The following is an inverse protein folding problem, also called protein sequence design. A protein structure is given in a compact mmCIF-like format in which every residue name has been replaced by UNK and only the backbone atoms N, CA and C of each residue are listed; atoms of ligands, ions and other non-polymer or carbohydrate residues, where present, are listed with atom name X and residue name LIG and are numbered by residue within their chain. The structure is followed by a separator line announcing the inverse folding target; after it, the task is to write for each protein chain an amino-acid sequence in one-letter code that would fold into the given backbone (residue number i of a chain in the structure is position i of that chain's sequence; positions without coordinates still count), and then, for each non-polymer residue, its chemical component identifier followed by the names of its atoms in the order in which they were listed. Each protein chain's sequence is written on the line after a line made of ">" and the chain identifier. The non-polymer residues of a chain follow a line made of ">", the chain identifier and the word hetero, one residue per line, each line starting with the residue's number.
data_IF_872208068017
#
_entry.id   IF_872208068017
#
_cell.length_a   1.000
_cell.length_b   1.000
_cell.length_c   1.000
_cell.angle_alpha   90.00
_cell.angle_beta   90.00
_cell.angle_gamma   90.00
#
_symmetry.space_group_name_H-M   'P 1'
#
loop_
_entity.id
_entity.type
_entity.pdbx_description
1 polymer ?
#
# COMPACT_ATOMS: atom_id res chain seq x y z
N UNK A 1 24.06 33.57 -24.79
CA UNK A 1 22.98 31.73 -24.58
C UNK A 1 23.78 30.97 -23.25
N UNK A 2 24.66 30.58 -23.85
CA UNK A 2 25.13 29.39 -22.91
C UNK A 2 25.49 29.86 -21.63
N UNK A 3 25.96 31.30 -20.80
CA UNK A 3 25.97 31.28 -19.72
C UNK A 3 24.81 31.14 -18.84
N UNK A 4 23.74 31.68 -19.62
CA UNK A 4 22.24 31.57 -18.69
C UNK A 4 21.77 30.24 -18.12
N UNK A 5 22.23 29.22 -19.47
CA UNK A 5 22.44 28.02 -19.59
C UNK A 5 22.46 27.64 -18.17
N UNK A 6 23.52 27.47 -18.33
CA UNK A 6 24.56 26.64 -17.27
C UNK A 6 24.39 27.19 -16.25
N UNK A 7 23.26 28.27 -15.60
CA UNK A 7 23.30 28.60 -14.39
C UNK A 7 21.88 27.93 -14.02
N UNK A 8 20.97 27.74 -14.96
CA UNK A 8 19.63 27.26 -14.82
C UNK A 8 20.23 25.95 -14.46
N UNK A 9 20.46 24.73 -15.23
CA UNK A 9 21.29 23.65 -15.33
C UNK A 9 21.72 23.77 -13.82
N UNK A 10 22.95 24.38 -12.93
CA UNK A 10 22.90 24.77 -11.89
C UNK A 10 21.81 24.28 -10.51
N UNK A 11 20.68 25.45 -10.98
CA UNK A 11 19.72 25.69 -10.05
C UNK A 11 19.20 24.08 -10.43
N UNK A 12 18.76 23.56 -11.41
CA UNK A 12 18.21 22.51 -11.03
C UNK A 12 18.26 20.99 -10.47
N UNK A 13 19.80 21.11 -10.23
CA UNK A 13 20.56 20.13 -9.87
C UNK A 13 20.94 20.14 -8.53
N UNK A 14 20.52 21.57 -8.09
CA UNK A 14 21.12 21.72 -6.51
C UNK A 14 19.69 21.00 -5.93
N UNK A 15 18.26 22.04 -6.71
CA UNK A 15 17.44 21.52 -6.21
C UNK A 15 17.10 19.87 -6.25
N UNK A 16 17.20 19.00 -7.37
CA UNK A 16 17.45 17.92 -7.26
C UNK A 16 17.88 16.88 -6.08
N UNK A 17 19.18 17.43 -6.02
CA UNK A 17 19.64 17.40 -4.64
C UNK A 17 19.73 17.38 -3.52
N UNK A 18 18.54 18.53 -3.33
CA UNK A 18 17.81 19.22 -1.86
C UNK A 18 16.97 18.31 -1.85
N UNK A 19 16.27 17.90 -2.59
CA UNK A 19 14.48 17.06 -2.73
C UNK A 19 15.45 15.54 -2.65
N UNK A 20 16.24 14.86 -3.44
CA UNK A 20 16.72 13.82 -2.84
C UNK A 20 17.57 13.73 -1.21
N UNK A 21 18.36 14.53 -0.75
CA UNK A 21 18.95 14.62 0.17
C UNK A 21 17.09 14.59 1.73
N UNK A 22 16.25 15.37 1.46
CA UNK A 22 15.44 15.32 2.17
C UNK A 22 14.65 14.13 1.87
N UNK A 23 14.23 13.33 0.89
CA UNK A 23 13.60 11.67 1.24
C UNK A 23 14.72 10.84 1.12
N UNK A 24 16.12 10.83 1.45
CA UNK A 24 16.82 10.09 2.10
C UNK A 24 16.82 10.71 3.68
N UNK A 25 17.18 11.56 4.06
CA UNK A 25 16.84 11.91 5.83
C UNK A 25 15.67 11.87 6.09
N UNK A 26 14.32 11.64 5.24
CA UNK A 26 12.84 11.58 6.02
C UNK A 26 13.29 9.80 6.04
N UNK A 27 13.67 9.02 4.73
CA UNK A 27 13.69 7.65 5.41
C UNK A 27 14.32 7.01 6.57
N UNK A 28 15.78 7.81 6.42
CA UNK A 28 16.31 7.58 7.66
C UNK A 28 15.51 7.76 9.56
N UNK A 29 14.79 9.02 8.75
CA UNK A 29 14.23 9.47 10.54
C UNK A 29 13.12 8.74 10.58
N UNK A 30 12.00 7.92 9.31
CA UNK A 30 10.90 7.02 9.70
C UNK A 30 11.52 5.41 9.99
N UNK A 31 12.47 5.25 9.81
CA UNK A 31 13.46 3.76 10.53
C UNK A 31 14.18 4.20 11.74
N UNK A 32 14.50 5.39 12.66
CA UNK A 32 15.04 5.51 13.31
C UNK A 32 13.89 5.89 14.50
N UNK A 33 12.71 6.44 14.13
CA UNK A 33 11.94 6.70 14.72
C UNK A 33 11.34 5.35 14.89
N UNK A 34 10.69 4.38 14.14
CA UNK A 34 10.20 2.71 13.93
C UNK A 34 10.71 2.09 15.30
N UNK A 35 12.16 2.08 14.52
CA UNK A 35 13.54 1.19 15.87
C UNK A 35 13.44 1.71 16.91
N UNK A 36 13.35 2.42 17.34
CA UNK A 36 13.07 3.33 18.96
C UNK A 36 12.10 2.58 19.43
N UNK A 37 10.78 3.13 18.57
CA UNK A 37 9.41 2.76 19.19
C UNK A 37 9.08 0.95 19.29
N UNK A 38 10.15 0.46 18.31
CA UNK A 38 9.83 -1.39 18.43
C UNK A 38 10.91 -1.45 19.77
N UNK A 39 12.22 -0.80 19.72
CA UNK A 39 13.05 -1.37 20.99
C UNK A 39 11.47 -1.23 22.64
N UNK A 40 11.19 -0.04 22.40
CA UNK A 40 10.47 0.35 23.91
C UNK A 40 9.23 -0.26 24.04
N UNK A 41 8.44 -0.97 22.50
CA UNK A 41 7.19 -1.96 22.65
C UNK A 41 7.91 -3.45 23.19
N UNK A 42 9.33 -3.74 22.98
CA UNK A 42 9.32 -5.58 23.23
C UNK A 42 10.13 -5.39 24.49
N UNK A 43 10.13 -3.63 25.04
CA UNK A 43 10.56 -3.79 27.13
C UNK A 43 9.43 -4.31 27.37
N UNK A 44 8.32 -4.18 26.94
CA UNK A 44 6.96 -4.38 27.72
C UNK A 44 6.50 -5.19 27.19
N UNK A 45 6.57 -5.64 25.99
CA UNK A 45 5.73 -6.77 25.77
C UNK A 45 6.88 -8.07 25.34
N UNK A 46 7.35 -9.40 25.65
CA UNK A 46 7.81 -10.14 25.47
C UNK A 46 7.50 -10.84 23.67
N UNK A 47 9.08 -10.87 23.00
CA UNK A 47 8.44 -11.40 21.69
C UNK A 47 7.89 -12.60 20.94
N UNK A 48 7.95 -13.61 22.39
CA UNK A 48 7.74 -15.04 21.99
C UNK A 48 6.35 -14.68 22.20
N UNK A 49 5.72 -13.67 23.05
CA UNK A 49 4.08 -13.50 23.65
C UNK A 49 4.00 -13.06 21.75
N UNK A 50 4.05 -12.20 21.57
CA UNK A 50 3.81 -11.11 20.33
C UNK A 50 3.94 -12.34 18.87
N UNK A 51 4.75 -13.38 18.59
CA UNK A 51 5.17 -14.41 17.99
C UNK A 51 3.56 -15.43 18.11
N UNK A 52 3.60 -15.80 19.33
CA UNK A 52 2.86 -17.07 19.36
C UNK A 52 1.14 -16.71 19.98
N UNK A 53 0.72 -15.57 20.31
CA UNK A 53 -0.54 -15.18 20.96
C UNK A 53 -1.25 -14.59 20.05
N UNK A 54 -2.74 -15.44 19.89
CA UNK A 54 -3.70 -15.47 18.91
C UNK A 54 -4.67 -14.44 19.17
N UNK A 55 -4.37 -13.53 20.28
CA UNK A 55 -5.31 -11.92 20.19
C UNK A 55 -4.84 -11.17 19.89
N UNK A 56 -5.24 -10.52 19.40
CA UNK A 56 -5.18 -8.45 19.07
C UNK A 56 -6.47 -8.00 19.58
N UNK A 57 -5.96 -7.48 20.96
CA UNK A 57 -7.13 -6.81 22.02
C UNK A 57 -6.12 -5.64 22.88
N UNK A 58 -5.35 -4.76 21.65
CA UNK A 58 -4.45 -3.55 22.33
C UNK A 58 -5.25 -2.89 23.15
N UNK A 59 -5.97 -2.49 22.94
CA UNK A 59 -7.69 -1.79 23.43
C UNK A 59 -8.28 -1.84 24.82
N UNK A 60 -8.16 -3.36 25.07
CA UNK A 60 -8.69 -3.98 26.16
C UNK A 60 -8.07 -3.89 27.76
N UNK A 61 -8.48 -3.91 28.45
CA UNK A 61 -7.86 -3.47 30.21
C UNK A 61 -6.74 -4.80 30.22
N UNK A 62 -6.62 -6.09 29.49
CA UNK A 62 -6.16 -7.19 28.87
C UNK A 62 -5.46 -6.82 27.49
N UNK A 63 -4.57 -6.39 27.19
CA UNK A 63 -3.75 -6.03 26.40
C UNK A 63 -2.84 -7.42 26.20
N UNK A 64 -3.66 -7.61 24.84
CA UNK A 64 -3.15 -8.57 23.96
C UNK A 64 -2.33 -8.24 22.70
N UNK A 65 -0.52 -8.15 22.27
CA UNK A 65 -0.28 -8.15 21.13
C UNK A 65 -0.22 -8.86 20.12
N UNK A 66 -0.95 -10.14 19.92
CA UNK A 66 -0.19 -11.12 19.03
C UNK A 66 -0.57 -10.82 17.75
N UNK A 67 0.68 -10.78 16.80
CA UNK A 67 0.66 -10.94 15.66
C UNK A 67 0.06 -11.80 14.50
N UNK A 68 -0.60 -12.98 14.90
CA UNK A 68 -0.76 -14.25 14.59
C UNK A 68 -2.30 -13.64 13.96
N UNK A 69 -3.47 -13.02 14.29
CA UNK A 69 -4.31 -13.04 14.11
C UNK A 69 -4.07 -11.76 13.06
N UNK A 70 -3.66 -10.79 13.19
CA UNK A 70 -2.96 -9.90 11.56
C UNK A 70 -2.70 -10.75 10.55
N UNK A 71 -1.71 -11.29 10.74
CA UNK A 71 -1.48 -12.09 9.51
C UNK A 71 -1.77 -13.10 9.07
N UNK A 72 -2.72 -13.98 9.74
CA UNK A 72 -3.83 -14.73 9.43
C UNK A 72 -4.85 -14.18 8.41
N UNK A 73 -5.50 -13.26 9.09
CA UNK A 73 -6.45 -12.03 8.46
C UNK A 73 -5.51 -11.67 7.27
N UNK A 74 -4.59 -11.17 6.92
CA UNK A 74 -3.95 -10.49 5.69
C UNK A 74 -3.42 -11.62 5.09
N UNK A 75 -3.42 -12.66 5.21
CA UNK A 75 -3.01 -13.80 3.93
C UNK A 75 -4.30 -14.20 3.89
N UNK A 76 -5.18 -14.80 4.89
CA UNK A 76 -6.42 -15.03 4.20
C UNK A 76 -7.42 -14.04 2.84
N UNK A 77 -7.35 -12.99 3.51
CA UNK A 77 -7.69 -12.00 2.74
C UNK A 77 -7.64 -12.16 1.65
N UNK A 78 -5.85 -11.66 1.59
CA UNK A 78 -5.20 -11.69 0.54
C UNK A 78 -5.41 -13.24 -0.61
N UNK A 79 -5.66 -14.04 -0.04
CA UNK A 79 -6.01 -15.10 -0.80
C UNK A 79 -7.29 -15.52 -1.44
N UNK A 80 -7.88 -15.32 -0.78
CA UNK A 80 -9.23 -15.21 -1.55
C UNK A 80 -9.73 -14.10 -2.49
N UNK A 81 -8.63 -12.45 -2.21
CA UNK A 81 -8.81 -12.01 -3.07
C UNK A 81 -8.23 -12.11 -4.69
N UNK A 82 -6.83 -12.98 -4.69
CA UNK A 82 -6.28 -13.36 -5.02
C UNK A 82 -6.55 -14.65 -6.24
N UNK A 83 -7.53 -15.37 -5.40
CA UNK A 83 -8.25 -16.96 -6.36
C UNK A 83 -9.70 -16.05 -6.85
N UNK A 84 -9.83 -14.68 -6.46
CA UNK A 84 -11.13 -14.66 -7.29
C UNK A 84 -10.44 -13.09 -8.41
N UNK A 85 -9.68 -12.36 -8.30
CA UNK A 85 -9.15 -11.42 -8.78
C UNK A 85 -8.39 -11.96 -9.99
N UNK A 86 -7.47 -13.21 -9.82
CA UNK A 86 -6.50 -13.57 -10.91
C UNK A 86 -7.40 -14.03 -12.30
N UNK A 87 -8.75 -14.55 -11.83
CA UNK A 87 -9.02 -15.61 -12.96
C UNK A 87 -9.96 -14.87 -13.61
N UNK A 88 -10.77 -13.73 -13.09
CA UNK A 88 -11.68 -12.81 -13.48
C UNK A 88 -10.69 -11.66 -14.05
N UNK A 89 -9.77 -11.24 -13.99
CA UNK A 89 -9.03 -10.31 -14.47
C UNK A 89 -8.31 -10.63 -15.90
N UNK A 90 -7.75 -12.03 -15.64
CA UNK A 90 -6.76 -12.64 -17.07
C UNK A 90 -8.23 -13.10 -18.10
N UNK A 91 -9.35 -13.29 -17.80
CA UNK A 91 -10.67 -13.64 -18.11
C UNK A 91 -10.85 -12.22 -19.17
N UNK A 92 -11.10 -11.23 -18.47
CA UNK A 92 -11.12 -9.65 -18.79
C UNK A 92 -10.29 -9.71 -20.12
N UNK A 93 -9.25 -9.60 -19.59
CA UNK A 93 -8.09 -9.36 -20.48
C UNK A 93 -7.82 -9.98 -21.68
N UNK A 94 -8.29 -11.36 -21.95
CA UNK A 94 -8.14 -12.22 -23.13
C UNK A 94 -9.29 -11.92 -23.84
N UNK A 95 -10.63 -11.57 -23.19
CA UNK A 95 -11.54 -11.14 -23.99
C UNK A 95 -11.59 -10.12 -24.74
N UNK A 96 -11.33 -9.02 -23.53
CA UNK A 96 -10.57 -7.30 -24.61
C UNK A 96 -10.11 -7.53 -25.68
N UNK A 97 -8.49 -8.56 -25.89
CA UNK A 97 -8.05 -8.25 -26.45
C UNK A 97 -7.87 -9.29 -28.02
N UNK A 98 -8.81 -10.04 -27.60
CA UNK A 98 -9.19 -11.70 -28.84
C UNK A 98 -10.50 -11.68 -29.15
N UNK A 99 -11.44 -11.17 -28.16
CA UNK A 99 -13.17 -11.16 -28.97
C UNK A 99 -13.75 -10.07 -28.74
N UNK A 100 -13.27 -9.14 -28.15
CA UNK A 100 -13.98 -8.10 -28.32
C UNK A 100 -14.21 -6.90 -29.31
N UNK A 101 -15.45 -6.60 -29.88
CA UNK A 101 -15.35 -6.10 -31.05
C UNK A 101 -14.62 -4.54 -30.61
N UNK A 102 -14.02 -3.20 -32.02
CA UNK A 102 -13.56 -2.29 -31.57
C UNK A 102 -14.03 -1.07 -30.71
N UNK A 103 -15.69 -1.44 -31.11
CA UNK A 103 -15.98 -0.59 -30.55
C UNK A 103 -16.49 -0.73 -29.23
N UNK A 104 -16.81 -1.79 -28.43
CA UNK A 104 -16.67 -2.39 -27.37
C UNK A 104 -15.79 -2.06 -26.36
N UNK A 105 -14.29 -2.25 -26.59
CA UNK A 105 -12.77 -2.33 -26.14
C UNK A 105 -12.53 -0.83 -26.05
N UNK A 106 -13.30 0.28 -26.96
CA UNK A 106 -12.68 1.39 -26.78
C UNK A 106 -13.83 2.05 -25.91
N UNK A 107 -14.79 1.81 -24.89
CA UNK A 107 -15.54 1.93 -24.08
C UNK A 107 -15.05 1.49 -22.67
N UNK A 108 -15.00 0.27 -22.73
CA UNK A 108 -14.86 -0.71 -21.82
C UNK A 108 -13.29 -0.45 -20.71
N UNK A 109 -12.84 -0.29 -21.73
CA UNK A 109 -10.85 -0.39 -21.71
C UNK A 109 -10.92 1.04 -20.52
N UNK A 110 -11.12 2.34 -21.13
CA UNK A 110 -11.33 3.76 -20.13
C UNK A 110 -11.78 3.50 -19.28
N UNK A 111 -12.69 2.76 -18.85
CA UNK A 111 -13.79 2.37 -17.67
C UNK A 111 -12.78 1.84 -16.47
N UNK A 112 -12.22 0.35 -17.39
CA UNK A 112 -11.58 -0.16 -16.43
C UNK A 112 -9.72 0.75 -15.59
N UNK A 113 -9.85 1.67 -16.88
CA UNK A 113 -8.28 2.38 -16.17
C UNK A 113 -8.34 3.93 -15.15
N UNK A 114 -9.94 4.05 -15.19
CA UNK A 114 -10.52 5.15 -14.36
C UNK A 114 -10.54 4.27 -12.70
N UNK A 115 -11.32 3.13 -13.04
CA UNK A 115 -11.10 2.38 -11.95
C UNK A 115 -10.04 1.96 -10.71
N UNK A 116 -9.20 1.52 -11.90
CA UNK A 116 -8.25 1.29 -11.24
C UNK A 116 -6.79 2.43 -10.99
N UNK A 117 -7.23 3.82 -11.23
CA UNK A 117 -7.26 4.71 -10.59
C UNK A 117 -7.80 5.70 -9.48
N UNK A 118 -8.51 4.66 -8.83
CA UNK A 118 -9.14 5.45 -8.18
C UNK A 118 -8.71 4.70 -6.47
N UNK A 119 -7.73 5.98 -6.14
CA UNK A 119 -7.56 5.61 -4.38
C UNK A 119 -7.57 4.24 -3.66
N UNK A 120 -7.09 3.62 -3.69
CA UNK A 120 -7.41 2.70 -2.32
C UNK A 120 -8.20 2.67 -1.02
N UNK A 121 -7.93 3.45 -1.01
CA UNK A 121 -8.81 4.04 0.32
C UNK A 121 -9.95 4.67 -0.10
N UNK A 122 -10.25 4.81 -0.76
CA UNK A 122 -11.61 5.46 -1.05
C UNK A 122 -12.63 4.33 -1.22
N UNK A 123 -12.18 3.02 -1.79
CA UNK A 123 -12.74 1.54 -1.73
C UNK A 123 -12.86 1.30 -0.58
N UNK A 124 -11.87 0.93 0.34
CA UNK A 124 -11.79 0.61 1.55
C UNK A 124 -12.94 1.47 2.65
N UNK A 125 -12.27 2.88 2.71
CA UNK A 125 -13.78 3.53 3.60
C UNK A 125 -15.16 3.32 2.66
N UNK A 126 -15.62 2.94 1.56
CA UNK A 126 -16.87 2.32 1.03
C UNK A 126 -17.42 1.30 1.58
N UNK A 127 -16.01 -0.09 1.67
CA UNK A 127 -16.34 -1.26 2.27
C UNK A 127 -16.50 -1.49 3.88
N UNK A 128 -16.05 -0.12 4.53
CA UNK A 128 -16.17 0.19 6.06
C UNK A 128 -17.40 0.64 6.11
N UNK A 129 -18.19 1.79 5.79
CA UNK A 129 -19.91 2.65 5.85
C UNK A 129 -20.97 1.43 5.35
N UNK A 130 -20.67 1.33 4.15
CA UNK A 130 -21.72 0.39 3.72
C UNK A 130 -21.82 -1.21 3.88
N UNK A 131 -20.75 -2.41 3.44
CA UNK A 131 -20.55 -3.71 3.84
C UNK A 131 -20.04 -4.08 5.10
N UNK A 132 -19.73 -3.52 6.32
CA UNK A 132 -19.58 -3.30 7.30
C UNK A 132 -20.47 -3.57 8.36
N UNK A 133 -21.55 -4.47 8.66
CA UNK A 133 -22.86 -4.58 9.33
C UNK A 133 -23.06 -3.62 10.81
#
# INVERSE_FOLDING_TARGET
>A
MAILRMKSEKVIEVVMILCSLVSVLTTIGIVLVLSVDTFKFFTEVSIISFLTDTQWTPLFENKHFGILPLLSGTLLTTFIAILLAVPVGISIAVYLNEYASKKFTSIVKPILEMLAAIPTVVYGFFALQFVTP
#
